data_IF_277472294465
#
_entry.id   IF_277472294465
#
_cell.length_a   1.000
_cell.length_b   1.000
_cell.length_c   1.000
_cell.angle_alpha   90.00
_cell.angle_beta   90.00
_cell.angle_gamma   90.00
#
_symmetry.space_group_name_H-M   'P 1'
#
loop_
_entity.id
_entity.type
_entity.pdbx_description
1 polymer ?
2 non-polymer ?
3 non-polymer ?
#
# COMPACT_ATOMS: atom_id res chain seq x y z
C UNK A 1 -43.09 4.15 25.95
N UNK A 2 -42.60 4.16 24.78
CA UNK A 2 -43.35 4.75 23.67
C UNK A 2 -42.35 5.67 22.96
N UNK A 3 -41.60 6.41 23.76
CA UNK A 3 -40.61 7.34 23.21
C UNK A 3 -39.48 7.55 24.21
N UNK A 4 -39.11 6.46 24.88
CA UNK A 4 -38.03 6.52 25.88
C UNK A 4 -36.80 7.24 25.33
N UNK A 5 -36.12 6.57 24.43
CA UNK A 5 -34.91 7.16 23.82
C UNK A 5 -35.42 8.53 23.42
N UNK A 6 -36.56 8.55 22.75
CA UNK A 6 -37.16 9.81 22.30
C UNK A 6 -37.38 11.02 23.21
N UNK A 7 -37.98 10.76 24.36
CA UNK A 7 -38.25 11.84 25.32
C UNK A 7 -36.99 12.43 25.97
N UNK A 8 -35.93 11.64 25.99
CA UNK A 8 -34.66 12.10 26.58
C UNK A 8 -34.03 12.95 25.47
N UNK A 9 -34.14 12.46 24.26
CA UNK A 9 -33.57 13.18 23.11
C UNK A 9 -34.49 13.63 21.97
N UNK A 10 -34.89 14.88 22.05
CA UNK A 10 -35.79 15.45 21.03
C UNK A 10 -34.98 16.10 19.91
N UNK A 11 -35.67 16.48 18.85
CA UNK A 11 -35.00 17.11 17.70
C UNK A 11 -35.40 18.59 17.60
N UNK A 12 -34.98 19.22 16.52
CA UNK A 12 -35.29 20.64 16.30
C UNK A 12 -36.14 20.71 15.02
N UNK A 13 -36.63 21.90 14.75
CA UNK A 13 -37.47 22.11 13.55
C UNK A 13 -36.65 22.15 12.26
N UNK A 14 -35.34 22.23 12.43
CA UNK A 14 -34.44 22.28 11.28
C UNK A 14 -34.37 21.04 10.40
N UNK A 15 -33.69 20.03 10.91
CA UNK A 15 -33.54 18.77 10.16
C UNK A 15 -32.66 18.55 8.93
N UNK A 16 -31.36 18.57 9.15
CA UNK A 16 -30.40 18.38 8.05
C UNK A 16 -30.29 16.87 8.27
N UNK A 17 -30.93 16.13 7.39
CA UNK A 17 -30.91 14.67 7.48
C UNK A 17 -29.54 13.99 7.61
N UNK A 18 -29.56 12.75 8.06
CA UNK A 18 -28.31 12.00 8.24
C UNK A 18 -27.54 11.94 6.92
N UNK A 19 -26.26 11.66 7.02
CA UNK A 19 -25.40 11.59 5.82
C UNK A 19 -24.02 11.13 6.31
N UNK A 20 -23.02 11.93 5.99
CA UNK A 20 -21.65 11.60 6.39
C UNK A 20 -20.70 12.44 5.52
N UNK A 21 -19.45 12.01 5.47
CA UNK A 21 -18.44 12.73 4.68
C UNK A 21 -17.22 11.91 4.27
N UNK A 22 -16.35 11.66 5.23
CA UNK A 22 -15.13 10.88 4.97
C UNK A 22 -15.22 9.36 5.03
N UNK A 23 -15.02 8.73 3.88
CA UNK A 23 -15.08 7.27 3.80
C UNK A 23 -13.90 6.31 3.60
N UNK A 24 -13.94 5.21 4.33
CA UNK A 24 -12.87 4.21 4.24
C UNK A 24 -13.44 2.81 4.00
N UNK A 25 -12.90 2.14 3.00
CA UNK A 25 -13.36 0.79 2.66
C UNK A 25 -12.24 -0.25 2.64
N UNK A 26 -12.49 -1.37 3.28
CA UNK A 26 -11.50 -2.45 3.34
C UNK A 26 -11.91 -3.80 2.76
N UNK A 27 -11.01 -4.38 1.98
CA UNK A 27 -11.28 -5.67 1.35
C UNK A 27 -10.35 -6.74 1.93
N UNK A 28 -10.93 -7.73 2.58
CA UNK A 28 -10.16 -8.81 3.19
C UNK A 28 -10.00 -8.67 4.70
N UNK A 29 -11.07 -8.93 5.41
CA UNK A 29 -11.06 -8.83 6.87
C UNK A 29 -10.10 -9.91 7.37
N UNK A 30 -8.97 -9.48 7.88
CA UNK A 30 -7.96 -10.41 8.38
C UNK A 30 -6.64 -9.74 8.78
N UNK A 31 -5.55 -10.44 8.53
CA UNK A 31 -4.22 -9.91 8.87
C UNK A 31 -4.11 -8.53 8.22
N UNK A 32 -3.44 -8.49 7.08
CA UNK A 32 -3.25 -7.23 6.35
C UNK A 32 -4.41 -6.28 6.63
N UNK A 33 -5.62 -6.77 6.41
CA UNK A 33 -6.82 -5.97 6.62
C UNK A 33 -6.91 -5.56 8.09
N UNK A 34 -7.13 -6.56 8.93
CA UNK A 34 -7.24 -6.32 10.38
C UNK A 34 -6.16 -5.34 10.85
N UNK A 35 -4.93 -5.62 10.45
CA UNK A 35 -3.80 -4.78 10.84
C UNK A 35 -4.05 -3.35 10.33
N UNK A 36 -4.43 -3.26 9.08
CA UNK A 36 -4.70 -1.95 8.47
C UNK A 36 -5.75 -1.36 9.42
N UNK A 37 -6.93 -1.96 9.41
CA UNK A 37 -8.02 -1.50 10.27
C UNK A 37 -7.58 -1.01 11.65
N UNK A 38 -6.76 -1.82 12.30
CA UNK A 38 -6.26 -1.48 13.64
C UNK A 38 -5.51 -0.15 13.51
N UNK A 39 -4.69 -0.05 12.48
CA UNK A 39 -3.92 1.17 12.25
C UNK A 39 -4.76 2.40 11.91
N UNK A 40 -5.48 2.30 10.81
CA UNK A 40 -6.34 3.42 10.37
C UNK A 40 -7.49 3.77 11.31
N UNK A 41 -8.02 2.74 11.96
CA UNK A 41 -9.13 2.93 12.89
C UNK A 41 -8.83 3.53 14.27
N UNK A 42 -7.61 3.32 14.72
CA UNK A 42 -7.19 3.84 16.03
C UNK A 42 -6.46 5.16 15.80
N UNK A 43 -5.89 5.28 14.61
CA UNK A 43 -5.15 6.50 14.25
C UNK A 43 -6.20 7.61 14.11
N UNK A 44 -7.28 7.29 13.42
CA UNK A 44 -8.35 8.27 13.20
C UNK A 44 -8.31 8.95 11.84
N UNK A 45 -9.27 8.58 11.00
CA UNK A 45 -9.34 9.16 9.65
C UNK A 45 -10.76 9.26 9.09
N UNK A 46 -11.27 8.13 8.63
CA UNK A 46 -12.62 8.09 8.05
C UNK A 46 -13.83 8.29 8.98
N UNK A 47 -14.82 8.98 8.46
CA UNK A 47 -16.05 9.26 9.24
C UNK A 47 -16.62 7.87 9.50
N UNK A 48 -16.67 7.07 8.45
CA UNK A 48 -17.22 5.71 8.56
C UNK A 48 -16.34 4.75 7.74
N UNK A 49 -16.16 3.55 8.26
CA UNK A 49 -15.34 2.55 7.58
C UNK A 49 -16.09 1.35 7.03
N UNK A 50 -15.64 0.85 5.89
CA UNK A 50 -16.28 -0.30 5.26
C UNK A 50 -15.44 -1.57 5.10
N UNK A 51 -15.99 -2.68 5.54
CA UNK A 51 -15.29 -3.96 5.45
C UNK A 51 -16.22 -4.85 4.64
N UNK A 52 -15.63 -5.61 3.73
CA UNK A 52 -16.41 -6.51 2.87
C UNK A 52 -15.78 -7.80 2.33
N UNK A 53 -16.32 -8.91 2.76
CA UNK A 53 -15.80 -10.22 2.31
C UNK A 53 -16.78 -11.35 2.02
N UNK A 54 -16.24 -12.46 1.54
CA UNK A 54 -17.07 -13.63 1.21
C UNK A 54 -16.77 -14.60 2.35
N UNK A 55 -16.70 -14.05 3.55
CA UNK A 55 -16.39 -14.88 4.73
C UNK A 55 -17.36 -14.34 5.80
N UNK A 56 -18.64 -14.51 5.53
CA UNK A 56 -19.67 -14.04 6.47
C UNK A 56 -19.19 -14.09 7.93
N UNK A 57 -18.94 -15.30 8.40
CA UNK A 57 -18.47 -15.49 9.78
C UNK A 57 -17.43 -14.50 10.32
N UNK A 58 -16.22 -14.65 9.83
CA UNK A 58 -15.12 -13.78 10.28
C UNK A 58 -15.60 -12.33 10.44
N UNK A 59 -15.99 -11.74 9.33
CA UNK A 59 -16.47 -10.35 9.34
C UNK A 59 -17.37 -9.98 10.51
N UNK A 60 -18.29 -10.87 10.82
CA UNK A 60 -19.24 -10.63 11.92
C UNK A 60 -18.24 -10.39 13.06
N UNK A 61 -17.62 -11.46 13.51
CA UNK A 61 -16.64 -11.37 14.61
C UNK A 61 -15.67 -10.20 14.49
N UNK A 62 -15.19 -9.99 13.27
CA UNK A 62 -14.23 -8.90 13.02
C UNK A 62 -14.94 -7.57 13.26
N UNK A 63 -15.75 -7.18 12.29
CA UNK A 63 -16.49 -5.91 12.40
C UNK A 63 -17.11 -5.67 13.78
N UNK A 64 -17.71 -6.72 14.32
CA UNK A 64 -18.35 -6.62 15.64
C UNK A 64 -17.44 -6.35 16.83
N UNK A 65 -16.49 -7.24 17.02
CA UNK A 65 -15.54 -7.10 18.15
C UNK A 65 -14.72 -5.81 18.08
N UNK A 66 -14.06 -5.61 16.95
CA UNK A 66 -13.23 -4.41 16.76
C UNK A 66 -14.23 -3.32 17.13
N UNK A 67 -15.36 -3.32 16.44
CA UNK A 67 -16.39 -2.31 16.68
C UNK A 67 -16.37 -2.17 18.20
N UNK A 68 -16.29 -3.30 18.88
CA UNK A 68 -16.28 -3.31 20.35
C UNK A 68 -15.48 -2.10 20.81
N UNK A 69 -14.17 -2.16 20.59
CA UNK A 69 -13.28 -1.07 20.99
C UNK A 69 -13.99 0.20 20.48
N UNK A 70 -14.58 0.08 19.31
CA UNK A 70 -15.29 1.21 18.70
C UNK A 70 -15.17 2.37 19.69
N UNK A 71 -15.53 2.11 20.92
CA UNK A 71 -15.47 3.14 21.96
C UNK A 71 -14.19 3.68 22.60
N UNK A 72 -13.09 2.99 22.33
CA UNK A 72 -11.79 3.40 22.87
C UNK A 72 -11.20 4.58 22.09
N UNK A 73 -11.82 4.88 20.96
CA UNK A 73 -11.35 5.98 20.11
C UNK A 73 -12.69 6.48 19.59
N UNK A 74 -12.65 7.12 18.43
CA UNK A 74 -13.87 7.65 17.82
C UNK A 74 -13.95 7.78 16.30
N UNK A 75 -14.84 7.00 15.70
CA UNK A 75 -15.01 7.02 14.24
C UNK A 75 -16.42 7.36 13.79
N UNK A 76 -17.37 6.57 14.27
CA UNK A 76 -18.79 6.79 13.90
C UNK A 76 -19.42 5.45 13.51
N UNK A 77 -19.16 5.05 12.27
CA UNK A 77 -19.72 3.79 11.76
C UNK A 77 -18.79 2.84 10.99
N UNK A 78 -18.99 1.55 11.22
CA UNK A 78 -18.16 0.54 10.56
C UNK A 78 -19.18 -0.40 9.91
N UNK A 79 -19.06 -0.55 8.60
CA UNK A 79 -19.99 -1.43 7.86
C UNK A 79 -19.40 -2.70 7.25
N UNK A 80 -20.23 -3.71 7.16
CA UNK A 80 -19.80 -5.00 6.60
C UNK A 80 -20.84 -5.63 5.68
N UNK A 81 -20.38 -6.49 4.80
CA UNK A 81 -21.27 -7.17 3.84
C UNK A 81 -20.53 -7.85 2.70
N UNK A 82 -21.29 -8.34 1.74
CA UNK A 82 -20.70 -9.04 0.59
C UNK A 82 -21.46 -8.71 -0.69
N UNK A 83 -21.62 -7.42 -0.95
CA UNK A 83 -22.34 -6.97 -2.14
C UNK A 83 -21.87 -5.59 -2.62
N UNK A 84 -20.68 -5.21 -2.18
CA UNK A 84 -20.12 -3.91 -2.56
C UNK A 84 -21.26 -2.96 -2.90
N UNK A 85 -22.16 -2.79 -1.94
CA UNK A 85 -23.32 -1.90 -2.14
C UNK A 85 -23.10 -0.87 -1.03
N UNK A 86 -22.77 -1.36 0.14
CA UNK A 86 -22.55 -0.48 1.30
C UNK A 86 -21.74 0.81 1.16
N UNK A 87 -20.55 0.67 0.62
CA UNK A 87 -19.66 1.83 0.43
C UNK A 87 -20.12 2.95 -0.51
N UNK A 88 -20.71 2.55 -1.63
CA UNK A 88 -21.19 3.52 -2.62
C UNK A 88 -20.67 4.95 -2.41
N UNK A 89 -19.50 5.20 -2.95
CA UNK A 89 -18.89 6.54 -2.82
C UNK A 89 -17.73 6.83 -1.87
N UNK A 90 -16.72 5.97 -1.91
CA UNK A 90 -15.56 6.13 -1.04
C UNK A 90 -14.23 6.68 -1.58
N UNK A 91 -13.55 7.43 -0.73
CA UNK A 91 -12.27 8.03 -1.11
C UNK A 91 -11.07 7.08 -0.97
N UNK A 92 -10.90 6.58 0.24
CA UNK A 92 -9.78 5.65 0.50
C UNK A 92 -10.13 4.17 0.46
N UNK A 93 -9.97 3.59 -0.71
CA UNK A 93 -10.27 2.16 -0.88
C UNK A 93 -9.02 1.29 -1.09
N UNK A 94 -8.96 0.21 -0.33
CA UNK A 94 -7.81 -0.71 -0.42
C UNK A 94 -8.18 -2.19 -0.45
N UNK A 95 -7.44 -2.95 -1.23
CA UNK A 95 -7.70 -4.39 -1.35
C UNK A 95 -6.47 -5.27 -1.10
N UNK A 96 -6.71 -6.50 -0.70
CA UNK A 96 -5.62 -7.44 -0.43
C UNK A 96 -5.92 -8.75 -1.14
N UNK A 97 -6.69 -9.60 -0.49
CA UNK A 97 -7.05 -10.91 -1.07
C UNK A 97 -6.17 -12.03 -0.52
N UNK A 98 -6.61 -13.25 -0.76
CA UNK A 98 -5.85 -14.42 -0.28
C UNK A 98 -4.86 -15.00 -1.28
N UNK A 99 -3.62 -15.11 -0.86
CA UNK A 99 -2.57 -15.65 -1.73
C UNK A 99 -1.23 -15.15 -1.16
N UNK A 100 -0.83 -15.73 -0.05
CA UNK A 100 0.42 -15.34 0.60
C UNK A 100 1.58 -16.32 0.46
N UNK A 101 2.79 -15.80 0.44
CA UNK A 101 3.98 -16.64 0.30
C UNK A 101 4.15 -17.80 1.28
N UNK A 102 4.65 -18.90 0.78
CA UNK A 102 4.86 -20.09 1.61
C UNK A 102 6.29 -20.46 1.98
N UNK A 103 6.97 -19.53 2.63
CA UNK A 103 8.37 -19.76 3.03
C UNK A 103 9.05 -19.80 1.66
N UNK A 104 8.94 -20.94 1.02
CA UNK A 104 9.56 -21.12 -0.31
C UNK A 104 9.00 -19.93 -1.09
N UNK A 105 9.66 -19.62 -2.19
CA UNK A 105 9.25 -18.49 -3.03
C UNK A 105 8.07 -18.61 -4.01
N UNK A 106 8.24 -17.99 -5.16
CA UNK A 106 7.18 -18.01 -6.19
C UNK A 106 6.10 -16.97 -5.93
N UNK A 107 6.52 -15.84 -5.38
CA UNK A 107 5.58 -14.76 -5.06
C UNK A 107 4.96 -14.43 -6.41
N UNK A 108 5.75 -14.57 -7.46
CA UNK A 108 5.27 -14.28 -8.82
C UNK A 108 4.25 -15.32 -9.27
N UNK A 109 4.44 -16.55 -8.83
CA UNK A 109 3.53 -17.64 -9.19
C UNK A 109 2.20 -16.98 -8.84
N UNK A 110 2.12 -16.44 -7.64
CA UNK A 110 0.89 -15.78 -7.19
C UNK A 110 0.09 -15.03 -8.25
N UNK A 111 0.68 -14.94 -9.43
CA UNK A 111 0.01 -14.24 -10.54
C UNK A 111 -1.15 -15.04 -11.14
N UNK A 112 -0.87 -16.30 -11.43
CA UNK A 112 -1.90 -17.18 -12.00
C UNK A 112 -3.07 -17.32 -11.03
N UNK A 113 -2.81 -18.01 -9.93
CA UNK A 113 -3.84 -18.22 -8.91
C UNK A 113 -4.57 -16.99 -8.38
N UNK A 114 -4.01 -15.82 -8.66
CA UNK A 114 -4.60 -14.56 -8.20
C UNK A 114 -5.66 -13.78 -8.97
N UNK A 115 -5.40 -13.58 -10.26
CA UNK A 115 -6.34 -12.85 -11.11
C UNK A 115 -7.73 -13.48 -11.05
N UNK A 116 -7.75 -14.77 -10.80
CA UNK A 116 -9.03 -15.50 -10.72
C UNK A 116 -9.99 -14.66 -9.88
N UNK A 117 -9.72 -14.62 -8.59
CA UNK A 117 -10.58 -13.85 -7.67
C UNK A 117 -10.50 -12.34 -7.82
N UNK A 118 -9.29 -11.83 -7.87
CA UNK A 118 -9.08 -10.38 -8.00
C UNK A 118 -9.85 -9.71 -9.14
N UNK A 119 -9.83 -10.35 -10.29
CA UNK A 119 -10.53 -9.82 -11.47
C UNK A 119 -11.95 -9.37 -11.11
N UNK A 120 -12.79 -10.34 -10.81
CA UNK A 120 -14.19 -10.05 -10.45
C UNK A 120 -14.35 -8.91 -9.43
N UNK A 121 -13.47 -8.90 -8.46
CA UNK A 121 -13.51 -7.87 -7.41
C UNK A 121 -13.63 -6.55 -8.16
N UNK A 122 -12.86 -6.43 -9.23
CA UNK A 122 -12.89 -5.21 -10.04
C UNK A 122 -14.15 -4.43 -10.40
N UNK A 123 -15.05 -5.11 -11.08
CA UNK A 123 -16.31 -4.49 -11.50
C UNK A 123 -17.06 -3.95 -10.28
N UNK A 124 -17.05 -4.75 -9.22
CA UNK A 124 -17.73 -4.35 -7.98
C UNK A 124 -17.17 -3.08 -7.33
N UNK A 125 -15.94 -3.16 -6.89
CA UNK A 125 -15.28 -2.02 -6.25
C UNK A 125 -15.19 -0.69 -7.00
N UNK A 126 -15.20 -0.78 -8.31
CA UNK A 126 -15.11 0.42 -9.16
C UNK A 126 -16.49 1.05 -9.40
N UNK A 127 -17.45 0.20 -9.71
CA UNK A 127 -18.81 0.67 -9.98
C UNK A 127 -19.39 1.59 -8.90
N UNK A 128 -19.17 1.21 -7.65
CA UNK A 128 -19.67 1.99 -6.51
C UNK A 128 -18.74 3.05 -5.90
N UNK A 129 -17.47 2.92 -6.18
CA UNK A 129 -16.47 3.86 -5.65
C UNK A 129 -15.96 4.68 -6.84
N UNK A 130 -16.89 5.37 -7.50
CA UNK A 130 -16.52 6.18 -8.66
C UNK A 130 -15.46 7.21 -8.27
N UNK A 131 -15.68 7.83 -7.12
CA UNK A 131 -14.74 8.85 -6.63
C UNK A 131 -13.76 8.31 -5.59
N UNK A 132 -13.36 7.07 -5.77
CA UNK A 132 -12.42 6.43 -4.84
C UNK A 132 -11.04 6.12 -5.43
N UNK A 133 -10.05 6.07 -4.56
CA UNK A 133 -8.68 5.78 -4.99
C UNK A 133 -8.36 4.40 -4.41
N UNK A 134 -7.74 3.57 -5.21
CA UNK A 134 -7.39 2.21 -4.79
C UNK A 134 -5.97 1.76 -4.40
N UNK A 135 -5.82 1.34 -3.16
CA UNK A 135 -4.52 0.89 -2.67
C UNK A 135 -4.52 -0.64 -2.50
N UNK A 136 -3.58 -1.27 -3.17
CA UNK A 136 -3.46 -2.74 -3.11
C UNK A 136 -2.38 -3.39 -2.24
N UNK A 137 -2.78 -3.80 -1.06
CA UNK A 137 -1.84 -4.43 -0.12
C UNK A 137 -1.66 -5.88 -0.60
N UNK A 138 -2.51 -6.28 -1.53
CA UNK A 138 -2.45 -7.64 -2.08
C UNK A 138 -1.06 -7.90 -2.67
N UNK A 139 -0.68 -9.17 -2.68
CA UNK A 139 0.63 -9.56 -3.20
C UNK A 139 0.94 -8.99 -4.59
N UNK A 140 2.22 -8.83 -4.86
CA UNK A 140 2.66 -8.29 -6.16
C UNK A 140 2.16 -6.84 -6.14
N UNK A 141 2.64 -6.08 -5.17
CA UNK A 141 2.24 -4.68 -5.04
C UNK A 141 2.15 -4.20 -6.49
N UNK A 142 3.30 -3.94 -7.08
CA UNK A 142 3.36 -3.47 -8.47
C UNK A 142 2.44 -4.17 -9.47
N UNK A 143 2.73 -5.42 -9.73
CA UNK A 143 1.93 -6.21 -10.67
C UNK A 143 0.41 -6.13 -10.67
N UNK A 144 -0.19 -6.69 -9.64
CA UNK A 144 -1.66 -6.70 -9.52
C UNK A 144 -2.22 -5.30 -9.79
N UNK A 145 -1.56 -4.31 -9.23
CA UNK A 145 -2.00 -2.91 -9.41
C UNK A 145 -2.51 -2.75 -10.84
N UNK A 146 -1.58 -2.80 -11.78
CA UNK A 146 -1.92 -2.66 -13.21
C UNK A 146 -3.22 -3.34 -13.64
N UNK A 147 -3.29 -4.63 -13.39
CA UNK A 147 -4.47 -5.42 -13.77
C UNK A 147 -5.77 -4.64 -13.57
N UNK A 148 -6.06 -4.35 -12.32
CA UNK A 148 -7.29 -3.61 -11.98
C UNK A 148 -7.34 -2.27 -12.71
N UNK A 149 -6.27 -1.51 -12.57
CA UNK A 149 -6.19 -0.19 -13.22
C UNK A 149 -6.64 -0.19 -14.68
N UNK A 150 -5.86 -0.86 -15.51
CA UNK A 150 -6.18 -0.93 -16.94
C UNK A 150 -7.61 -1.49 -16.90
N UNK A 151 -7.79 -2.50 -16.07
CA UNK A 151 -9.11 -3.13 -15.94
C UNK A 151 -10.15 -2.02 -15.75
N UNK A 152 -10.03 -1.32 -14.64
CA UNK A 152 -10.96 -0.23 -14.33
C UNK A 152 -10.67 0.95 -15.25
N UNK A 153 -9.43 1.39 -15.22
CA UNK A 153 -9.00 2.52 -16.05
C UNK A 153 -9.29 3.90 -15.43
N UNK A 154 -9.07 4.00 -14.13
CA UNK A 154 -9.30 5.25 -13.41
C UNK A 154 -7.98 5.91 -13.78
N UNK A 155 -8.04 7.22 -13.97
CA UNK A 155 -6.83 7.98 -14.34
C UNK A 155 -5.75 7.78 -13.27
N UNK A 156 -4.62 7.25 -13.70
CA UNK A 156 -3.51 7.00 -12.78
C UNK A 156 -3.58 7.58 -11.35
N UNK A 157 -3.19 8.83 -11.23
CA UNK A 157 -3.20 9.50 -9.93
C UNK A 157 -4.14 9.06 -8.80
N UNK A 158 -5.19 8.36 -9.19
CA UNK A 158 -6.18 7.88 -8.22
C UNK A 158 -5.97 6.40 -7.87
N UNK A 159 -5.07 5.77 -8.61
CA UNK A 159 -4.78 4.35 -8.40
C UNK A 159 -3.38 4.15 -7.81
N UNK A 160 -3.33 3.48 -6.68
CA UNK A 160 -2.05 3.22 -6.01
C UNK A 160 -2.00 1.73 -5.68
N UNK A 161 -0.86 1.13 -5.96
CA UNK A 161 -0.69 -0.31 -5.69
C UNK A 161 -0.44 -0.59 -4.21
N UNK A 162 0.76 -0.26 -3.77
CA UNK A 162 1.14 -0.48 -2.37
C UNK A 162 2.63 -0.85 -2.35
N UNK A 163 3.05 -1.56 -3.38
CA UNK A 163 4.45 -1.99 -3.47
C UNK A 163 5.66 -1.76 -2.57
N UNK A 164 6.50 -0.83 -2.98
CA UNK A 164 7.70 -0.51 -2.20
C UNK A 164 7.73 0.39 -0.96
N UNK A 165 6.54 0.61 -0.41
CA UNK A 165 6.41 1.46 0.78
C UNK A 165 7.32 0.97 1.91
N UNK A 166 6.99 -0.19 2.44
CA UNK A 166 7.77 -0.77 3.54
C UNK A 166 9.23 -1.01 3.15
N UNK A 167 9.43 -1.31 1.88
CA UNK A 167 10.80 -1.57 1.38
C UNK A 167 11.65 -0.57 2.17
N UNK A 168 11.51 0.69 1.80
CA UNK A 168 12.28 1.76 2.48
C UNK A 168 12.40 1.65 4.00
N UNK A 169 11.29 1.79 4.67
CA UNK A 169 11.27 1.71 6.15
C UNK A 169 12.19 0.69 6.82
N UNK A 170 12.10 -0.54 6.38
CA UNK A 170 12.91 -1.62 6.95
C UNK A 170 14.35 -1.22 6.60
N UNK A 171 14.53 -0.81 5.36
CA UNK A 171 15.87 -0.39 4.90
C UNK A 171 16.29 0.80 5.75
N UNK A 172 15.46 1.82 5.73
CA UNK A 172 15.75 3.04 6.50
C UNK A 172 15.99 2.59 7.94
N UNK A 173 15.06 1.80 8.44
CA UNK A 173 15.17 1.29 9.83
C UNK A 173 16.37 0.47 10.28
N UNK A 174 16.63 -0.61 9.54
CA UNK A 174 17.76 -1.48 9.88
C UNK A 174 18.86 -0.44 9.95
N UNK A 175 18.84 0.48 9.00
CA UNK A 175 19.85 1.54 8.95
C UNK A 175 20.31 2.28 10.22
N UNK A 176 19.33 2.78 10.95
CA UNK A 176 19.63 3.51 12.20
C UNK A 176 20.36 2.73 13.27
N UNK A 177 20.20 1.42 13.22
CA UNK A 177 20.84 0.53 14.21
C UNK A 177 22.36 0.76 14.24
N UNK A 178 22.96 0.71 13.07
CA UNK A 178 24.41 0.91 12.95
C UNK A 178 24.83 2.36 13.23
N UNK A 179 23.89 3.26 13.00
CA UNK A 179 24.16 4.70 13.21
C UNK A 179 24.09 5.29 14.63
N UNK A 180 22.99 5.03 15.30
CA UNK A 180 22.81 5.55 16.66
C UNK A 180 21.98 6.81 16.40
N UNK A 181 20.90 6.64 15.66
CA UNK A 181 20.03 7.78 15.34
C UNK A 181 19.04 6.72 14.83
N UNK A 182 17.88 7.19 14.41
CA UNK A 182 16.84 6.29 13.90
C UNK A 182 16.07 6.58 12.62
N UNK A 183 15.38 5.58 12.12
CA UNK A 183 14.60 5.73 10.89
C UNK A 183 14.19 7.18 10.63
N UNK A 184 13.87 7.89 11.70
CA UNK A 184 13.47 9.30 11.59
C UNK A 184 14.38 10.04 10.62
N UNK A 185 15.38 10.71 11.18
CA UNK A 185 16.33 11.48 10.36
C UNK A 185 17.14 10.68 9.35
N UNK A 186 17.45 9.45 9.71
CA UNK A 186 18.24 8.57 8.84
C UNK A 186 17.35 8.27 7.63
N UNK A 187 17.45 9.13 6.63
CA UNK A 187 16.65 8.96 5.41
C UNK A 187 17.43 8.12 4.41
N UNK A 188 16.99 6.89 4.23
CA UNK A 188 17.66 5.97 3.30
C UNK A 188 16.67 5.39 2.29
N UNK A 189 17.02 5.50 1.02
CA UNK A 189 16.15 5.00 -0.05
C UNK A 189 16.36 3.74 -0.89
N UNK A 190 15.31 2.97 -1.03
CA UNK A 190 15.38 1.73 -1.82
C UNK A 190 14.06 1.78 -2.61
N UNK A 191 14.19 1.84 -3.92
CA UNK A 191 13.01 1.90 -4.79
C UNK A 191 13.03 0.89 -5.94
N UNK A 192 11.94 0.15 -6.06
CA UNK A 192 11.83 -0.86 -7.12
C UNK A 192 10.37 -1.30 -7.28
N UNK A 193 10.08 -2.52 -6.86
CA UNK A 193 8.72 -3.05 -6.96
C UNK A 193 8.16 -3.94 -5.86
N UNK A 194 9.02 -4.27 -4.91
CA UNK A 194 8.62 -5.14 -3.79
C UNK A 194 8.96 -6.62 -3.63
N UNK A 195 10.01 -7.03 -4.31
CA UNK A 195 10.45 -8.44 -4.25
C UNK A 195 11.95 -8.59 -4.49
N UNK A 196 12.53 -9.58 -3.84
CA UNK A 196 13.97 -9.84 -3.98
C UNK A 196 14.49 -9.40 -5.36
N UNK A 197 15.33 -8.39 -5.35
CA UNK A 197 15.89 -7.87 -6.60
C UNK A 197 15.70 -6.35 -6.66
N UNK A 198 14.81 -5.86 -5.82
CA UNK A 198 14.52 -4.42 -5.78
C UNK A 198 15.81 -3.59 -5.74
N UNK A 199 16.04 -2.84 -6.79
CA UNK A 199 17.24 -2.00 -6.88
C UNK A 199 17.29 -1.05 -5.69
N UNK A 200 18.51 -0.69 -5.31
CA UNK A 200 18.69 0.23 -4.17
C UNK A 200 19.51 1.39 -4.73
N UNK A 201 19.19 2.58 -4.28
CA UNK A 201 19.90 3.78 -4.75
C UNK A 201 20.69 4.37 -3.57
N UNK A 202 21.66 3.60 -3.10
CA UNK A 202 22.49 4.04 -1.98
C UNK A 202 23.15 5.41 -2.18
N UNK A 203 23.24 5.81 -3.44
CA UNK A 203 23.85 7.11 -3.76
C UNK A 203 23.09 8.17 -2.98
N UNK A 204 21.90 7.80 -2.54
CA UNK A 204 21.06 8.73 -1.78
C UNK A 204 21.16 8.21 -0.34
N UNK A 205 22.34 8.38 0.23
CA UNK A 205 22.57 7.92 1.61
C UNK A 205 23.16 9.21 2.18
N UNK A 206 22.56 9.68 3.26
CA UNK A 206 23.02 10.92 3.89
C UNK A 206 22.32 11.03 5.25
N UNK A 207 22.67 12.07 5.99
CA UNK A 207 22.08 12.30 7.31
C UNK A 207 22.17 13.83 7.36
N UNK A 208 21.21 14.43 8.04
CA UNK A 208 21.17 15.89 8.15
C UNK A 208 21.16 16.69 6.84
N UNK A 209 22.31 17.19 6.47
CA UNK A 209 22.44 17.97 5.24
C UNK A 209 23.72 17.49 4.55
N UNK A 210 24.24 16.38 5.07
CA UNK A 210 25.47 15.80 4.51
C UNK A 210 25.26 14.44 3.86
N UNK A 211 25.75 14.31 2.64
CA UNK A 211 25.61 13.05 1.89
C UNK A 211 26.58 11.97 2.39
N UNK A 212 26.04 10.80 2.64
CA UNK A 212 26.85 9.67 3.14
C UNK A 212 28.03 9.09 2.34
N UNK A 213 27.70 8.49 1.21
CA UNK A 213 28.73 7.88 0.36
C UNK A 213 29.94 8.79 0.61
N UNK A 214 29.73 10.07 0.36
CA UNK A 214 30.81 11.05 0.56
C UNK A 214 31.65 10.77 1.80
N UNK A 215 30.99 10.76 2.94
CA UNK A 215 31.68 10.51 4.22
C UNK A 215 32.55 9.25 4.23
N UNK A 216 32.05 8.21 3.60
CA UNK A 216 32.78 6.93 3.54
C UNK A 216 33.55 6.92 2.23
N UNK A 217 32.94 7.47 1.20
CA UNK A 217 33.57 7.53 -0.13
C UNK A 217 32.76 6.70 -1.12
N UNK A 218 33.21 5.48 -1.35
CA UNK A 218 32.53 4.58 -2.29
C UNK A 218 31.83 3.34 -1.73
N UNK A 219 31.56 2.39 -2.61
CA UNK A 219 30.88 1.15 -2.20
C UNK A 219 30.79 -0.37 -2.19
N UNK A 220 29.62 -0.88 -2.52
CA UNK A 220 29.40 -2.33 -2.54
C UNK A 220 29.94 -3.06 -3.76
N UNK A 221 30.69 -4.12 -3.51
CA UNK A 221 31.28 -4.91 -4.59
C UNK A 221 32.30 -5.52 -3.63
N UNK A 222 32.47 -4.86 -2.50
CA UNK A 222 33.42 -5.33 -1.48
C UNK A 222 32.85 -4.77 -0.18
N UNK A 223 33.49 -3.74 0.33
CA UNK A 223 33.04 -3.12 1.59
C UNK A 223 32.66 -4.14 2.66
N UNK A 224 31.84 -3.68 3.60
CA UNK A 224 31.39 -4.56 4.69
C UNK A 224 29.99 -5.07 4.39
N UNK A 225 29.75 -5.34 3.12
CA UNK A 225 28.43 -5.84 2.69
C UNK A 225 27.17 -4.98 2.72
N UNK A 226 27.33 -3.72 2.33
CA UNK A 226 26.19 -2.80 2.32
C UNK A 226 25.25 -3.71 1.52
N UNK A 227 25.84 -4.47 0.62
CA UNK A 227 25.06 -5.39 -0.22
C UNK A 227 24.01 -6.14 0.61
N UNK A 228 24.49 -6.81 1.64
CA UNK A 228 23.59 -7.58 2.51
C UNK A 228 22.38 -6.78 2.99
N UNK A 229 22.66 -5.62 3.57
CA UNK A 229 21.59 -4.76 4.08
C UNK A 229 20.36 -4.97 3.19
N UNK A 230 20.49 -4.56 1.94
CA UNK A 230 19.39 -4.70 0.98
C UNK A 230 18.73 -6.07 0.82
N UNK A 231 19.50 -7.02 0.33
CA UNK A 231 18.99 -8.38 0.12
C UNK A 231 17.98 -8.99 1.11
N UNK A 232 18.27 -8.84 2.38
CA UNK A 232 17.39 -9.38 3.43
C UNK A 232 16.35 -8.29 3.70
N UNK A 233 16.17 -7.42 2.72
CA UNK A 233 15.21 -6.32 2.86
C UNK A 233 14.33 -7.18 1.95
N UNK A 234 14.95 -7.72 0.92
CA UNK A 234 14.23 -8.56 -0.05
C UNK A 234 13.88 -9.81 0.77
N UNK A 235 14.90 -10.38 1.40
CA UNK A 235 14.71 -11.60 2.21
C UNK A 235 13.69 -11.36 3.33
N UNK A 236 13.70 -10.16 3.87
CA UNK A 236 12.77 -9.82 4.96
C UNK A 236 11.53 -10.69 4.90
N UNK A 237 10.88 -10.67 3.76
CA UNK A 237 9.65 -11.47 3.56
C UNK A 237 9.91 -12.85 4.15
N UNK A 238 10.68 -13.65 3.42
CA UNK A 238 11.01 -15.01 3.87
C UNK A 238 10.94 -15.69 5.24
N UNK A 239 11.89 -15.33 6.09
CA UNK A 239 11.96 -15.92 7.43
C UNK A 239 10.64 -15.66 8.16
N UNK A 240 10.45 -14.43 8.58
CA UNK A 240 9.24 -14.05 9.31
C UNK A 240 8.07 -15.04 9.30
N UNK A 241 7.72 -15.52 8.11
CA UNK A 241 6.62 -16.47 7.97
C UNK A 241 6.90 -17.80 8.67
N UNK A 242 7.80 -17.75 9.63
CA UNK A 242 8.17 -18.97 10.38
C UNK A 242 7.05 -18.54 11.33
N UNK A 243 6.39 -17.45 10.98
CA UNK A 243 5.30 -16.93 11.81
C UNK A 243 4.04 -17.07 10.94
N UNK A 244 4.26 -17.51 9.71
CA UNK A 244 3.14 -17.68 8.78
C UNK A 244 2.82 -16.61 7.73
N UNK A 245 3.11 -15.38 8.08
CA UNK A 245 2.85 -14.25 7.16
C UNK A 245 3.23 -12.89 7.76
N UNK A 246 2.56 -11.86 7.29
CA UNK A 246 2.83 -10.50 7.79
C UNK A 246 1.49 -10.19 8.46
N UNK A 247 1.58 -9.64 9.65
CA UNK A 247 0.37 -9.30 10.41
C UNK A 247 0.30 -7.83 10.84
N UNK A 248 1.32 -7.08 10.44
CA UNK A 248 1.38 -5.66 10.78
C UNK A 248 2.30 -4.61 10.13
N UNK A 249 2.53 -4.77 8.84
CA UNK A 249 3.39 -3.85 8.11
C UNK A 249 2.25 -2.85 7.95
N UNK A 250 1.08 -3.26 8.43
CA UNK A 250 -0.11 -2.40 8.35
C UNK A 250 0.04 -0.88 8.42
N UNK A 251 1.16 -0.45 8.97
CA UNK A 251 1.42 0.99 9.11
C UNK A 251 1.69 1.57 7.72
N UNK A 252 2.62 0.96 7.01
CA UNK A 252 2.97 1.42 5.66
C UNK A 252 1.73 1.79 4.84
N UNK A 253 0.81 0.86 4.76
CA UNK A 253 -0.43 1.08 3.99
C UNK A 253 -1.15 2.29 4.61
N UNK A 254 -1.21 2.29 5.93
CA UNK A 254 -1.86 3.39 6.64
C UNK A 254 -1.20 4.72 6.27
N UNK A 255 0.11 4.72 6.29
CA UNK A 255 0.87 5.94 5.95
C UNK A 255 0.55 6.29 4.51
N UNK A 256 0.74 5.34 3.62
CA UNK A 256 0.47 5.57 2.19
C UNK A 256 -0.80 6.36 1.90
N UNK A 257 -1.91 5.86 2.42
CA UNK A 257 -3.20 6.53 2.21
C UNK A 257 -3.16 7.81 3.04
N UNK A 258 -2.35 7.78 4.08
CA UNK A 258 -2.21 8.95 4.96
C UNK A 258 -2.24 10.20 4.09
N UNK A 259 -1.20 10.35 3.29
CA UNK A 259 -1.10 11.53 2.40
C UNK A 259 -2.42 11.72 1.65
N UNK A 260 -2.89 10.65 1.04
CA UNK A 260 -4.14 10.70 0.28
C UNK A 260 -5.30 11.35 1.03
N UNK A 261 -5.98 10.54 1.83
CA UNK A 261 -7.12 11.03 2.61
C UNK A 261 -7.01 12.52 2.97
N UNK A 262 -5.93 12.85 3.65
CA UNK A 262 -5.71 14.25 4.06
C UNK A 262 -5.37 15.18 2.90
N UNK A 263 -4.64 14.64 1.94
CA UNK A 263 -4.24 15.43 0.77
C UNK A 263 -3.08 16.42 0.93
N UNK A 264 -2.00 15.92 1.52
CA UNK A 264 -0.82 16.77 1.74
C UNK A 264 0.39 16.94 0.82
N UNK A 265 0.47 16.10 -0.19
CA UNK A 265 1.59 16.15 -1.14
C UNK A 265 2.99 15.89 -0.61
N UNK A 266 3.26 14.62 -0.35
CA UNK A 266 4.58 14.22 0.18
C UNK A 266 5.11 13.24 -0.87
N UNK A 267 6.40 12.96 -0.77
CA UNK A 267 7.04 12.03 -1.72
C UNK A 267 7.24 10.63 -1.17
N UNK A 268 6.51 9.69 -1.75
CA UNK A 268 6.59 8.28 -1.31
C UNK A 268 6.50 7.22 -2.40
N UNK A 269 7.08 6.07 -2.12
CA UNK A 269 7.07 4.95 -3.08
C UNK A 269 5.62 4.59 -3.41
N UNK A 270 5.48 3.63 -4.31
CA UNK A 270 4.15 3.19 -4.74
C UNK A 270 4.42 2.62 -6.13
N UNK A 271 3.34 2.32 -6.84
CA UNK A 271 3.46 1.74 -8.18
C UNK A 271 2.63 2.55 -9.18
N UNK A 272 3.31 3.03 -10.21
CA UNK A 272 2.63 3.83 -11.25
C UNK A 272 2.93 3.26 -12.62
N UNK A 273 3.02 4.14 -13.60
CA UNK A 273 3.31 3.73 -14.98
C UNK A 273 4.62 4.28 -15.53
N UNK A 274 5.51 3.39 -15.89
CA UNK A 274 6.82 3.78 -16.43
C UNK A 274 6.66 3.46 -17.92
N UNK A 275 6.53 4.50 -18.71
CA UNK A 275 6.36 4.33 -20.16
C UNK A 275 7.33 5.11 -21.05
N UNK A 276 7.73 6.26 -20.57
CA UNK A 276 8.66 7.12 -21.32
C UNK A 276 9.76 7.66 -20.40
N UNK A 277 10.38 6.75 -19.68
CA UNK A 277 11.45 7.14 -18.74
C UNK A 277 12.87 6.62 -19.00
N UNK A 278 13.10 5.38 -18.61
CA UNK A 278 14.42 4.77 -18.78
C UNK A 278 14.11 3.82 -19.95
N UNK A 279 14.62 2.61 -19.85
CA UNK A 279 14.40 1.61 -20.90
C UNK A 279 12.91 1.23 -20.96
N UNK A 280 12.37 0.86 -19.80
CA UNK A 280 10.96 0.47 -19.72
C UNK A 280 10.06 1.34 -20.60
N UNK A 281 9.38 0.68 -21.53
CA UNK A 281 8.47 1.40 -22.45
C UNK A 281 7.37 0.43 -22.84
N UNK A 282 6.41 0.24 -21.95
CA UNK A 282 5.30 -0.67 -22.21
C UNK A 282 4.47 -0.89 -20.94
N UNK A 283 4.07 0.22 -20.33
CA UNK A 283 3.27 0.15 -19.10
C UNK A 283 3.76 -0.91 -18.11
N UNK A 284 4.73 -0.53 -17.30
CA UNK A 284 5.29 -1.45 -16.31
C UNK A 284 5.02 -0.84 -14.94
N UNK A 285 3.81 -1.04 -14.46
CA UNK A 285 3.41 -0.49 -13.15
C UNK A 285 4.24 -1.13 -12.03
N UNK A 286 5.23 -0.39 -11.58
CA UNK A 286 6.11 -0.89 -10.51
C UNK A 286 6.34 0.10 -9.36
N UNK A 287 7.34 -0.19 -8.56
CA UNK A 287 7.66 0.66 -7.41
C UNK A 287 8.44 1.94 -7.75
N UNK A 288 7.77 3.07 -7.59
CA UNK A 288 8.40 4.36 -7.89
C UNK A 288 7.75 5.57 -7.21
N UNK A 289 8.56 6.55 -6.88
CA UNK A 289 8.07 7.77 -6.23
C UNK A 289 6.99 8.41 -7.09
N UNK A 290 5.91 8.81 -6.44
CA UNK A 290 4.79 9.45 -7.16
C UNK A 290 4.50 10.22 -5.87
N UNK A 291 3.78 11.31 -6.02
CA UNK A 291 3.43 12.14 -4.86
C UNK A 291 1.91 12.07 -4.75
N UNK A 292 1.44 11.78 -3.55
CA UNK A 292 -0.01 11.67 -3.32
C UNK A 292 -0.85 12.71 -2.58
N UNK A 293 -2.11 12.79 -2.95
CA UNK A 293 -3.02 13.76 -2.32
C UNK A 293 -4.51 13.47 -2.49
N UNK A 294 -5.32 14.39 -1.99
CA UNK A 294 -6.78 14.25 -2.08
C UNK A 294 -7.58 13.57 -3.20
N UNK A 295 -7.66 12.26 -3.13
CA UNK A 295 -8.40 11.48 -4.14
C UNK A 295 -7.57 11.39 -5.43
N UNK A 296 -6.26 11.45 -5.26
CA UNK A 296 -5.36 11.38 -6.42
C UNK A 296 -3.91 11.34 -5.92
N UNK A 297 -3.02 10.91 -6.79
CA UNK A 297 -1.60 10.82 -6.44
C UNK A 297 -1.01 12.11 -7.00
N UNK A 298 -1.37 13.21 -6.37
CA UNK A 298 -0.87 14.52 -6.81
C UNK A 298 -0.01 14.57 -8.06
N UNK A 299 -0.50 13.94 -9.11
CA UNK A 299 0.23 13.90 -10.39
C UNK A 299 1.68 14.37 -10.57
N UNK A 300 2.57 13.75 -9.84
CA UNK A 300 4.00 14.10 -9.93
C UNK A 300 4.79 12.84 -9.56
N UNK A 301 5.69 12.46 -10.44
CA UNK A 301 6.51 11.27 -10.21
C UNK A 301 7.83 12.04 -10.17
N UNK A 302 8.58 11.80 -9.11
CA UNK A 302 9.88 12.48 -8.95
C UNK A 302 11.10 11.89 -9.64
N UNK A 303 11.67 12.66 -10.55
CA UNK A 303 12.85 12.21 -11.30
C UNK A 303 14.20 12.47 -10.64
N UNK A 304 15.02 11.43 -10.60
CA UNK A 304 16.35 11.53 -9.99
C UNK A 304 17.36 10.78 -10.84
N UNK A 305 18.62 11.13 -10.68
CA UNK A 305 19.69 10.49 -11.44
C UNK A 305 20.26 9.22 -10.79
N UNK A 306 19.73 8.09 -11.21
CA UNK A 306 20.17 6.80 -10.67
C UNK A 306 21.54 6.39 -11.22
N UNK A 307 22.47 6.13 -10.32
CA UNK A 307 23.82 5.73 -10.72
C UNK A 307 23.53 4.60 -11.71
N UNK A 308 24.46 4.39 -12.62
CA UNK A 308 24.29 3.34 -13.63
C UNK A 308 24.10 1.99 -12.94
N UNK A 309 25.00 1.68 -12.03
CA UNK A 309 24.93 0.41 -11.30
C UNK A 309 23.45 0.33 -10.93
N UNK A 310 23.00 1.34 -10.20
CA UNK A 310 21.59 1.39 -9.77
C UNK A 310 20.72 1.67 -11.00
N UNK A 311 21.11 2.70 -11.74
CA UNK A 311 20.36 3.08 -12.95
C UNK A 311 19.68 1.90 -13.64
N UNK A 312 20.49 1.04 -14.22
CA UNK A 312 19.96 -0.14 -14.94
C UNK A 312 19.07 -0.96 -14.01
N UNK A 313 19.54 -1.17 -12.79
CA UNK A 313 18.79 -1.97 -11.81
C UNK A 313 17.28 -1.70 -11.86
N UNK A 314 16.93 -0.42 -11.90
CA UNK A 314 15.53 -0.03 -11.94
C UNK A 314 14.95 -0.44 -13.30
N UNK A 315 15.69 -0.10 -14.35
CA UNK A 315 15.25 -0.43 -15.71
C UNK A 315 15.09 -1.94 -15.56
N UNK A 316 16.18 -2.60 -15.24
CA UNK A 316 16.16 -4.06 -15.06
C UNK A 316 14.82 -4.59 -14.55
N UNK A 317 14.50 -4.22 -13.31
CA UNK A 317 13.24 -4.66 -12.70
C UNK A 317 12.12 -4.71 -13.74
N UNK A 318 11.83 -3.56 -14.31
CA UNK A 318 10.77 -3.46 -15.32
C UNK A 318 10.88 -4.65 -16.28
N UNK A 319 12.07 -4.86 -16.79
CA UNK A 319 12.31 -5.96 -17.74
C UNK A 319 11.88 -7.31 -17.16
N UNK A 320 12.51 -7.69 -16.08
CA UNK A 320 12.19 -8.97 -15.41
C UNK A 320 10.71 -9.00 -15.03
N UNK A 321 10.22 -7.89 -14.52
CA UNK A 321 8.82 -7.79 -14.11
C UNK A 321 7.75 -8.13 -15.14
N UNK A 322 7.82 -7.43 -16.27
CA UNK A 322 6.85 -7.65 -17.35
C UNK A 322 6.63 -9.09 -17.83
N UNK A 323 7.68 -9.88 -17.70
CA UNK A 323 7.60 -11.29 -18.11
C UNK A 323 6.21 -11.79 -17.73
N UNK A 324 5.96 -11.84 -16.44
CA UNK A 324 4.67 -12.31 -15.93
C UNK A 324 3.31 -11.87 -16.50
N UNK A 325 3.22 -10.60 -16.84
CA UNK A 325 1.98 -10.05 -17.40
C UNK A 325 1.88 -10.70 -18.78
N UNK A 326 2.79 -10.30 -19.66
CA UNK A 326 2.79 -10.84 -21.02
C UNK A 326 1.85 -12.01 -21.26
N UNK A 327 1.98 -13.02 -20.42
CA UNK A 327 1.13 -14.22 -20.53
C UNK A 327 -0.32 -13.74 -20.58
N UNK A 328 -0.60 -12.70 -19.82
CA UNK A 328 -1.97 -12.15 -19.76
C UNK A 328 -3.05 -12.86 -18.95
N UNK A 329 -3.45 -14.02 -19.44
CA UNK A 329 -4.50 -14.81 -18.77
C UNK A 329 -5.47 -13.79 -18.18
N UNK A 330 -6.05 -12.99 -19.05
CA UNK A 330 -7.01 -11.96 -18.62
C UNK A 330 -8.45 -12.47 -18.67
X LIG B 1 -4.87 -13.92 4.20
X LIG B 1 -4.90 -15.44 4.63
X LIG B 1 -4.29 -13.98 2.81
X LIG B 1 -6.39 -13.41 4.11
X LIG B 1 -6.70 -12.82 2.80
X LIG B 1 -8.01 -11.97 3.02
X LIG B 1 -8.16 -11.11 1.79
X LIG B 1 -9.36 -12.64 3.16
X LIG B 1 -9.62 -13.28 4.38
X LIG B 1 -10.24 -11.50 2.83
X LIG B 1 -10.27 -10.49 3.89
X LIG B 1 -9.55 -10.80 1.67
X LIG B 1 -9.95 -11.42 0.27
X LIG B 1 -9.48 -12.57 -0.25
X LIG B 1 -10.25 -12.93 -1.29
X LIG B 1 -11.15 -11.92 -1.50
X LIG B 1 -12.25 -11.68 -2.39
X LIG B 1 -12.48 -12.47 -3.44
X LIG B 1 -13.04 -10.56 -2.13
X LIG B 1 -12.73 -9.75 -1.14
X LIG B 1 -11.77 -9.88 -0.24
X LIG B 1 -11.05 -11.01 -0.44
X LIG B 1 -3.97 -12.94 5.15
X LIG B 1 -2.46 -12.55 5.34
X LIG B 1 -1.75 -13.80 5.77
X LIG B 1 -2.26 -11.51 6.22
X LIG B 1 -1.85 -12.20 3.89
X LIG B 1 -2.05 -10.87 3.47
X LIG B 1 -1.59 -10.70 1.96
X LIG B 1 -1.51 -9.30 1.59
X LIG B 1 -0.17 -11.32 1.58
X LIG B 1 -0.12 -12.63 1.48
X LIG B 1 -0.03 -10.55 0.23
X LIG B 1 -0.88 -11.02 -0.77
X LIG B 1 -0.53 -9.16 0.58
X LIG B 1 0.54 -8.23 1.25
X LIG B 1 0.94 -7.34 0.24
X LIG B 1 1.78 -6.31 0.47
X LIG B 1 1.91 -5.37 -0.71
X LIG B 1 2.75 -4.44 -0.50
X LIG B 1 1.16 -5.43 -1.69
X LIG B 1 2.43 -6.11 1.82
X LIG B 1 1.89 -7.09 2.80
X LIG B 1 1.13 -8.11 2.51
X LIG C 1 6.04 -5.62 2.44
X LIG C 1 6.15 -4.63 1.55
X LIG C 1 6.86 -5.57 3.49
X LIG C 1 5.27 -6.74 2.13
X LIG C 1 5.24 -7.91 2.91
X LIG C 1 4.03 -6.85 1.01
#
# INVERSE_FOLDING_TARGET
XTALKDKLIGHLATSQEPRSYNKITVVGCDAVGMADAISVLMKDLADEVALVDVMEDKLKGEMMDLEHGSLFLHTAKIVSGKDYSVSAGSKLVVITAGARQQEGESRLNLVQRNVNIFKFIIPNIVKHSPDCLKELHPELGTDKNKQDWKLSGLPMHRIIGSGCNLDSARFRYLMGERLGVHSCLVIGWVIGQHGDSVPSVWSGMWDAKLHKDVVDSAYEVIKLKGYTSWAIGLVVSNPVDVLTYVAWKGCSVADLAQTIMKDLCRVHPVSTMVKDFYGIKDNVFLSLPCVLNNGISHCNIVKMKLKPDEEQQLQKSATTLWDIQKDLKF
NAD PA O1A O2A O5B C5B C4B O4B C3B O3B C2B O2B C1B N9A C8A N7A C5A C6A N6A N1A C2A N3A C4A O3 PN O1N O2N O5D C5D C4D O4D C3D O3D C2D O2D C1D N1N C2N C3N C7N O7N N7N C4N C5N C6N
PYR C O OXT CA O3 CB
#
